data_IF_686550741891
#
_entry.id   IF_686550741891
#
_cell.length_a   1.000
_cell.length_b   1.000
_cell.length_c   1.000
_cell.angle_alpha   90.00
_cell.angle_beta   90.00
_cell.angle_gamma   90.00
#
_symmetry.space_group_name_H-M   'P 1'
#
loop_
_entity.id
_entity.type
_entity.pdbx_description
1 polymer ?
#
# COMPACT_ATOMS: atom_id res chain seq x y z
N UNK A 1 -6.39 1.25 22.44
CA UNK A 1 -6.81 -0.17 21.26
C UNK A 1 -6.26 1.27 20.10
N UNK A 2 -6.51 2.30 19.84
CA UNK A 2 -6.00 2.82 18.73
C UNK A 2 -4.04 2.79 18.75
N UNK A 3 -3.42 2.93 19.78
CA UNK A 3 -2.13 2.78 20.02
C UNK A 3 -1.67 1.33 19.15
N UNK A 4 -2.21 0.33 18.95
CA UNK A 4 -1.56 -0.88 19.12
C UNK A 4 -1.67 -0.91 17.49
N UNK A 5 -2.96 -0.62 16.92
CA UNK A 5 -3.59 -0.26 15.36
C UNK A 5 -2.32 0.25 14.69
N UNK A 6 -1.83 1.56 15.65
CA UNK A 6 -0.80 2.52 14.93
C UNK A 6 0.48 1.67 14.82
N UNK A 7 1.00 1.15 15.98
CA UNK A 7 1.97 0.78 16.33
C UNK A 7 2.50 -0.42 15.65
N UNK A 8 1.23 -1.27 14.76
CA UNK A 8 1.22 -2.52 14.29
C UNK A 8 1.75 -4.17 14.88
N UNK A 9 1.70 -4.68 13.76
CA UNK A 9 2.55 -5.77 14.51
C UNK A 9 3.67 -6.52 14.57
N UNK A 10 4.79 -5.42 13.75
CA UNK A 10 6.05 -5.45 13.90
C UNK A 10 6.92 -5.77 15.06
N UNK A 11 7.52 -7.09 15.22
CA UNK A 11 8.52 -7.48 16.15
C UNK A 11 9.21 -5.88 16.72
N UNK A 12 10.50 -5.35 16.05
CA UNK A 12 10.79 -3.78 16.64
C UNK A 12 10.17 -3.16 16.74
N UNK A 13 8.72 -2.94 16.52
CA UNK A 13 7.66 -2.05 17.68
C UNK A 13 6.98 -2.71 18.79
N UNK A 14 7.43 -3.84 19.54
CA UNK A 14 6.46 -4.44 20.18
C UNK A 14 6.81 -3.70 21.64
N UNK A 15 8.06 -2.99 21.94
CA UNK A 15 8.27 -2.39 23.23
C UNK A 15 8.41 -0.88 23.12
N UNK A 16 8.36 -0.59 21.82
CA UNK A 16 8.08 0.91 21.88
C UNK A 16 7.10 1.75 22.05
N UNK A 17 7.58 3.01 22.20
CA UNK A 17 6.37 4.08 22.72
C UNK A 17 5.79 4.78 21.30
N UNK A 18 4.87 5.00 21.70
CA UNK A 18 3.45 5.17 19.89
C UNK A 18 4.43 6.49 19.25
N UNK A 19 5.44 7.40 19.55
CA UNK A 19 5.53 8.15 18.23
C UNK A 19 6.67 7.59 17.82
N UNK A 20 7.87 6.27 18.76
CA UNK A 20 8.69 6.34 18.07
C UNK A 20 8.38 4.94 17.24
N UNK A 21 6.84 4.51 17.39
CA UNK A 21 6.65 2.80 16.74
C UNK A 21 6.22 3.49 15.38
N UNK A 22 5.56 4.79 15.73
CA UNK A 22 4.80 5.32 14.52
C UNK A 22 5.90 6.05 13.23
N UNK A 23 7.21 6.45 13.92
CA UNK A 23 8.14 6.91 12.99
C UNK A 23 9.21 5.96 12.06
N UNK A 24 8.96 4.46 12.78
CA UNK A 24 9.85 3.78 12.34
C UNK A 24 8.89 2.98 11.16
N UNK A 25 7.60 2.88 11.18
CA UNK A 25 6.60 2.90 9.93
C UNK A 25 7.05 3.72 8.71
N UNK A 26 7.16 5.54 9.28
CA UNK A 26 7.19 6.25 8.38
C UNK A 26 9.38 5.78 7.67
N UNK A 27 10.19 5.74 8.51
CA UNK A 27 10.99 5.37 8.04
C UNK A 27 11.55 4.18 7.01
N UNK A 28 10.55 3.46 7.65
CA UNK A 28 10.71 2.13 6.78
C UNK A 28 10.09 2.29 5.12
N UNK A 29 8.60 2.96 5.04
CA UNK A 29 8.28 3.41 3.77
C UNK A 29 9.56 4.22 3.42
N UNK A 30 10.32 5.10 3.69
CA UNK A 30 11.29 6.39 3.09
C UNK A 30 12.56 5.51 2.74
N UNK A 31 12.88 4.52 3.40
CA UNK A 31 13.68 3.50 3.07
C UNK A 31 13.44 2.88 1.93
N UNK A 32 12.21 2.20 1.63
CA UNK A 32 11.76 1.62 0.64
C UNK A 32 11.94 2.24 -0.66
N UNK A 33 11.16 3.56 -0.56
CA UNK A 33 10.94 4.75 -1.58
C UNK A 33 12.42 4.81 -2.02
N UNK A 34 13.47 5.27 -1.61
CA UNK A 34 14.38 6.01 -1.63
C UNK A 34 15.31 4.70 -1.85
N UNK A 35 15.98 3.61 -1.60
CA UNK A 35 16.41 3.14 -1.68
C UNK A 35 16.67 1.67 -2.59
N UNK A 36 15.24 0.95 -1.85
CA UNK A 36 14.95 -0.28 -2.17
C UNK A 36 14.65 0.02 -3.51
N UNK A 37 13.40 0.37 -4.17
CA UNK A 37 12.79 0.86 -5.44
C UNK A 37 13.96 0.70 -6.53
N UNK A 38 15.35 1.28 -5.88
CA UNK A 38 16.61 1.33 -7.11
C UNK A 38 17.17 0.18 -7.29
N UNK A 39 17.22 -0.49 -5.69
CA UNK A 39 17.91 -1.56 -5.82
C UNK A 39 17.43 -2.88 -6.56
N UNK A 40 15.91 -2.69 -6.79
CA UNK A 40 15.52 -3.63 -7.60
C UNK A 40 15.43 -3.77 -9.09
N UNK A 41 15.71 -3.16 -9.45
CA UNK A 41 15.85 -2.84 -11.06
C UNK A 41 17.11 -1.59 -11.67
N UNK A 42 17.67 -1.14 -10.62
CA UNK A 42 18.85 -0.29 -11.11
C UNK A 42 18.26 1.18 -11.73
N UNK A 43 17.35 1.44 -11.71
CA UNK A 43 16.28 2.63 -12.46
C UNK A 43 16.10 3.91 -11.56
N UNK A 44 16.64 5.05 -11.69
CA UNK A 44 16.48 6.25 -10.95
C UNK A 44 14.98 6.42 -11.37
N UNK A 45 14.10 6.59 -10.40
CA UNK A 45 12.61 7.24 -10.37
C UNK A 45 12.27 8.42 -9.51
N UNK A 46 11.31 9.09 -9.92
CA UNK A 46 10.90 10.21 -8.80
C UNK A 46 9.85 9.93 -7.62
N UNK A 47 10.61 10.13 -6.76
CA UNK A 47 10.31 9.43 -5.73
C UNK A 47 9.46 9.70 -5.13
N UNK A 48 8.97 11.22 -5.27
CA UNK A 48 7.68 12.01 -4.69
C UNK A 48 6.62 11.47 -5.50
N UNK A 49 6.69 11.23 -6.54
CA UNK A 49 5.45 10.02 -7.25
C UNK A 49 4.96 8.64 -6.61
N UNK A 50 6.20 8.47 -6.32
CA UNK A 50 6.51 7.30 -5.65
C UNK A 50 5.24 7.16 -4.17
N UNK A 51 5.81 8.39 -3.39
CA UNK A 51 4.90 8.44 -1.89
C UNK A 51 3.87 8.79 -2.25
N UNK A 52 3.54 10.09 -3.72
CA UNK A 52 1.58 10.15 -3.81
C UNK A 52 0.93 8.98 -4.03
N UNK A 53 1.60 7.48 -4.64
CA UNK A 53 0.77 6.68 -4.78
C UNK A 53 0.70 6.21 -3.83
N UNK A 54 1.77 5.38 -2.99
CA UNK A 54 1.27 4.97 -1.63
C UNK A 54 0.23 5.71 -1.14
N UNK A 55 0.13 7.18 -0.87
CA UNK A 55 -0.65 8.16 0.04
C UNK A 55 -2.13 7.38 -0.69
N UNK A 56 -2.61 7.83 -1.84
CA UNK A 56 -3.62 6.98 -3.24
C UNK A 56 -3.94 6.01 -2.43
N UNK A 57 -3.18 5.16 -2.59
CA UNK A 57 -3.75 3.48 -2.50
C UNK A 57 -3.87 3.11 -0.93
N UNK A 58 -3.45 4.13 0.14
CA UNK A 58 -3.85 4.01 1.61
C UNK A 58 -5.47 4.91 2.18
N UNK A 59 -5.78 5.94 1.09
CA UNK A 59 -7.28 6.32 0.84
C UNK A 59 -8.15 4.88 0.12
N UNK A 60 -7.25 4.45 -0.56
CA UNK A 60 -8.91 3.42 -1.06
C UNK A 60 -8.13 2.21 -0.66
N UNK A 61 -7.72 2.48 0.48
CA UNK A 61 -7.62 0.85 1.20
C UNK A 61 -9.27 0.44 1.52
N UNK A 62 -9.34 -1.19 1.26
CA UNK A 62 -9.98 -1.55 1.10
C UNK A 62 -11.29 -1.37 0.14
N UNK A 63 -11.03 -0.60 -0.93
CA UNK A 63 -11.83 -0.14 -2.20
C UNK A 63 -10.70 -1.12 -3.48
N UNK A 64 -11.75 -1.15 -4.43
CA UNK A 64 -11.33 -1.47 -5.40
C UNK A 64 -10.91 0.08 -6.13
N UNK A 65 -9.50 0.07 -7.31
CA UNK A 65 -9.11 1.06 -7.14
C UNK A 65 -7.94 1.06 -8.35
N UNK A 66 -8.30 0.86 -9.87
CA UNK A 66 -7.92 0.97 -11.01
C UNK A 66 -6.99 1.92 -11.43
N UNK A 67 -5.50 1.48 -12.02
CA UNK A 67 -5.32 2.98 -12.28
C UNK A 67 -5.33 4.48 -12.82
N UNK A 68 -6.79 4.78 -12.97
CA UNK A 68 -7.51 5.81 -13.33
C UNK A 68 -8.07 6.74 -12.81
N UNK A 69 -8.28 5.84 -11.37
CA UNK A 69 -8.87 6.16 -10.32
C UNK A 69 -7.75 6.50 -9.23
N UNK A 70 -6.36 5.92 -8.76
CA UNK A 70 -5.47 6.34 -8.40
C UNK A 70 -4.82 7.52 -9.12
N UNK A 71 -4.66 8.03 -10.98
CA UNK A 71 -3.97 9.27 -10.97
C UNK A 71 -5.47 10.52 -10.58
N UNK A 72 -6.35 9.93 -10.84
CA UNK A 72 -7.25 10.92 -10.52
C UNK A 72 -7.46 11.40 -9.01
N UNK A 73 -7.33 10.63 -8.04
CA UNK A 73 -6.95 10.47 -6.42
C UNK A 73 -6.12 11.67 -5.93
N UNK A 74 -4.82 11.25 -7.34
CA UNK A 74 -3.54 11.88 -6.41
C UNK A 74 -3.48 13.36 -7.03
N UNK A 75 -4.21 13.58 -8.16
CA UNK A 75 -4.71 15.00 -8.66
C UNK A 75 -5.81 15.61 -7.70
N UNK A 76 -6.81 14.82 -7.77
CA UNK A 76 -7.57 15.51 -6.50
C UNK A 76 -7.33 15.80 -5.28
N UNK A 77 -6.26 15.04 -4.52
CA UNK A 77 -6.14 15.40 -3.20
C UNK A 77 -4.45 15.56 -3.05
N UNK A 78 -3.69 16.09 -4.32
CA UNK A 78 -2.28 15.94 -3.88
C UNK A 78 -1.81 17.08 -4.95
N UNK A 79 -2.74 17.82 -5.56
CA UNK A 79 -2.79 18.49 -6.87
C UNK A 79 -1.64 18.30 -8.08
N UNK A 80 -0.95 17.04 -7.59
CA UNK A 80 0.06 16.71 -8.94
C UNK A 80 -0.34 15.67 -9.86
N UNK A 81 0.43 15.78 -11.21
CA UNK A 81 0.03 14.59 -12.33
C UNK A 81 1.11 13.59 -12.23
N UNK A 82 0.14 12.68 -12.50
CA UNK A 82 1.01 11.32 -12.71
C UNK A 82 0.31 10.31 -13.69
N UNK A 83 1.58 10.25 -15.02
CA UNK A 83 1.19 8.94 -16.11
C UNK A 83 0.91 7.98 -15.36
N UNK A 84 -0.38 7.14 -16.41
CA UNK A 84 -0.96 5.97 -16.14
C UNK A 84 0.36 5.07 -16.36
N UNK A 85 1.55 4.69 -17.27
CA UNK A 85 2.11 4.33 -17.56
C UNK A 85 3.30 4.06 -15.79
N UNK A 86 3.49 5.30 -15.48
CA UNK A 86 4.05 5.45 -14.17
C UNK A 86 3.33 5.14 -13.07
N UNK A 87 2.20 4.66 -13.19
CA UNK A 87 1.83 4.34 -12.26
C UNK A 87 1.49 2.53 -12.07
N UNK A 88 1.52 2.46 -13.50
CA UNK A 88 1.75 0.70 -13.53
C UNK A 88 3.24 -0.06 -13.18
N UNK A 89 4.28 1.06 -13.59
CA UNK A 89 5.92 0.62 -13.14
C UNK A 89 5.83 0.28 -11.65
N UNK A 90 5.24 1.83 -10.96
CA UNK A 90 5.29 1.95 -9.71
C UNK A 90 4.69 0.78 -8.79
N UNK A 91 3.50 0.12 -9.21
CA UNK A 91 2.03 -0.77 -8.80
C UNK A 91 3.39 -1.95 -8.88
N UNK A 92 3.86 -2.17 -9.86
CA UNK A 92 4.80 -3.75 -10.46
C UNK A 92 6.16 -3.69 -9.01
N UNK A 93 6.65 -2.44 -8.91
CA UNK A 93 7.95 -2.59 -8.00
C UNK A 93 7.22 -3.01 -6.41
N UNK A 94 6.69 -2.35 -6.44
CA UNK A 94 5.49 -2.06 -4.47
C UNK A 94 5.21 -4.31 -4.69
N UNK A 95 4.94 -4.65 -5.65
CA UNK A 95 4.38 -5.64 -5.43
C UNK A 95 5.72 -6.68 -5.30
N UNK A 96 6.78 -6.34 -6.07
CA UNK A 96 7.88 -7.14 -6.27
C UNK A 96 8.49 -6.84 -4.88
N UNK A 97 8.56 -5.61 -3.86
CA UNK A 97 8.71 -5.87 -3.07
C UNK A 97 8.18 -5.97 -1.88
N UNK A 98 6.91 -6.93 -2.31
CA UNK A 98 6.00 -7.24 -1.38
C UNK A 98 5.36 -5.89 -0.37
N UNK A 99 5.53 -4.88 -0.82
CA UNK A 99 4.73 -3.87 -0.09
C UNK A 99 3.10 -3.94 -0.34
N UNK A 100 2.80 -4.46 -1.53
CA UNK A 100 0.89 -4.56 -2.13
C UNK A 100 1.13 -5.99 -1.98
N UNK A 101 0.21 -6.33 -1.91
CA UNK A 101 -0.75 -7.84 -1.85
C UNK A 101 -2.35 -7.38 -2.49
N UNK A 102 -2.65 -8.24 -3.64
CA UNK A 102 -4.22 -7.56 -3.82
C UNK A 102 -4.55 -9.24 -3.22
N UNK A 103 -5.54 -7.98 -2.56
CA UNK A 103 -6.51 -8.92 -1.77
C UNK A 103 -7.70 -9.39 -2.39
N UNK A 104 -8.02 -10.45 -2.52
CA UNK A 104 -9.23 -10.75 -4.04
C UNK A 104 -10.65 -10.13 -3.07
N UNK A 105 -12.14 -9.97 -3.95
CA UNK A 105 -12.70 -9.46 -3.05
C UNK A 105 -13.46 -10.76 -2.22
N UNK A 106 -13.73 -10.59 -1.45
CA UNK A 106 -14.59 -11.25 -0.04
C UNK A 106 -15.78 -12.18 -1.17
N UNK A 107 -15.32 -13.56 -1.52
CA UNK A 107 -15.97 -13.86 -2.41
C UNK A 107 -16.48 -15.62 -1.23
N UNK A 108 -17.52 -15.11 -0.83
CA UNK A 108 -18.18 -16.43 0.24
C UNK A 108 -19.00 -17.44 -0.94
N UNK A 109 -18.42 -17.89 -1.77
CA UNK A 109 -19.11 -19.41 -2.94
C UNK A 109 -18.90 -20.70 -1.86
N UNK A 110 -19.56 -20.46 -0.55
CA UNK A 110 -19.67 -21.62 0.29
C UNK A 110 -21.04 -21.75 0.03
N UNK A 111 -21.18 -22.38 -1.47
CA UNK A 111 -22.81 -23.47 -1.44
C UNK A 111 -22.62 -24.15 -0.66
N UNK A 112 -22.61 -23.99 1.16
CA UNK A 112 -23.02 -25.60 1.03
C UNK A 112 -23.68 -26.44 0.38
N UNK A 113 -23.53 -27.56 -0.28
CA UNK A 113 -23.84 -28.82 -0.75
C UNK A 113 -24.43 -29.67 0.30
N UNK A 114 -25.32 -29.34 1.15
CA UNK A 114 -26.05 -29.96 2.44
C UNK A 114 -27.17 -30.02 2.53
N UNK A 115 -27.97 -30.44 1.67
CA UNK A 115 -29.47 -30.48 1.93
C UNK A 115 -29.61 -30.77 3.20
N UNK A 116 -30.61 -29.81 4.32
CA UNK A 116 -31.10 -29.94 5.34
C UNK A 116 -32.69 -30.53 5.10
N UNK A 117 -32.60 -32.01 5.05
CA UNK A 117 -33.93 -32.38 5.60
C UNK A 117 -34.76 -32.51 7.06
N UNK A 118 -35.85 -31.46 6.67
CA UNK A 118 -36.56 -31.03 7.77
C UNK A 118 -37.77 -31.89 8.19
#
# INVERSE_FOLDING_TARGET
MIDLTVRGGWPGSLNLKVPVSTELAKSYLDTVVYEDMYKVDGIKRDYKKAILLLRSLARNECTIAGNAKLVKDIQEYDGESIDRNTVSNYLEIFQRLFILEDQPAFSPNLRSSIRVFI
#
